data_IF_395527974756
#
_entry.id   IF_395527974756
#
_cell.length_a   1.000
_cell.length_b   1.000
_cell.length_c   1.000
_cell.angle_alpha   90.00
_cell.angle_beta   90.00
_cell.angle_gamma   90.00
#
_symmetry.space_group_name_H-M   'P 1'
#
loop_
_entity.id
_entity.type
_entity.pdbx_description
1 polymer ?
#
# COMPACT_ATOMS: atom_id res chain seq x y z
N UNK A 1 -19.04 3.91 -2.45
CA UNK A 1 -17.92 3.32 -1.85
C UNK A 1 -16.92 3.36 -2.68
N UNK A 2 -15.76 4.36 -2.84
CA UNK A 2 -15.04 4.42 -3.34
C UNK A 2 -13.27 3.55 -3.40
N UNK A 3 -12.84 2.74 -4.31
CA UNK A 3 -11.57 1.42 -4.25
C UNK A 3 -10.55 2.44 -5.19
N UNK A 4 -9.58 2.04 -5.22
CA UNK A 4 -8.71 2.76 -5.74
C UNK A 4 -7.56 1.69 -6.52
N UNK A 5 -6.90 1.26 -7.43
CA UNK A 5 -5.81 0.35 -7.48
C UNK A 5 -4.73 0.96 -8.48
N UNK A 6 -3.80 1.25 -8.25
CA UNK A 6 -2.56 1.83 -8.47
C UNK A 6 -1.67 0.90 -8.52
N UNK A 7 -1.43 1.08 -10.30
CA UNK A 7 -0.51 0.25 -11.02
C UNK A 7 0.94 1.06 -11.92
N UNK A 8 2.04 0.08 -11.97
CA UNK A 8 3.22 1.07 -12.58
C UNK A 8 4.42 0.20 -11.97
N UNK A 9 5.81 0.59 -12.57
CA UNK A 9 6.87 -0.08 -12.22
C UNK A 9 7.21 0.54 -11.42
N UNK A 10 8.47 -0.17 -10.20
CA UNK A 10 8.99 0.10 -9.38
C UNK A 10 9.63 1.60 -9.49
N UNK A 11 9.62 2.26 -8.78
CA UNK A 11 9.92 3.53 -8.86
C UNK A 11 9.19 4.66 -9.23
N UNK A 12 7.88 4.30 -9.63
CA UNK A 12 7.07 5.22 -10.34
C UNK A 12 5.88 5.98 -9.17
N UNK A 13 6.43 6.10 -8.32
CA UNK A 13 5.80 6.84 -7.70
C UNK A 13 4.35 6.56 -6.58
N UNK A 14 4.34 4.92 -6.42
CA UNK A 14 2.90 4.59 -6.38
C UNK A 14 2.55 4.91 -4.97
N UNK A 15 3.43 4.28 -4.14
CA UNK A 15 3.64 4.93 -2.52
C UNK A 15 2.98 5.99 -1.97
N UNK A 16 3.89 7.46 -2.89
CA UNK A 16 3.87 8.45 -2.52
C UNK A 16 2.23 8.93 -2.61
N UNK A 17 1.52 8.22 -3.99
CA UNK A 17 0.32 8.43 -4.52
C UNK A 17 -0.99 7.94 -3.42
N UNK A 18 -0.14 6.72 -3.27
CA UNK A 18 -1.14 6.25 -2.13
C UNK A 18 -1.47 6.93 -0.69
N UNK A 19 -0.29 7.42 -0.50
CA UNK A 19 -0.42 8.48 1.12
C UNK A 19 -1.18 9.06 0.32
N UNK A 20 -1.32 10.41 -0.26
CA UNK A 20 -2.04 11.72 -0.58
C UNK A 20 -3.18 11.16 -0.94
N UNK A 21 -3.99 10.10 -1.40
CA UNK A 21 -5.25 9.47 -1.67
C UNK A 21 -6.04 9.09 -0.16
N UNK A 22 -4.82 8.23 0.00
CA UNK A 22 -5.69 7.86 1.23
C UNK A 22 -5.53 9.03 2.38
N UNK A 23 -4.77 10.24 2.33
CA UNK A 23 -5.27 11.13 3.28
C UNK A 23 -6.57 12.01 2.92
N UNK A 24 -6.32 12.30 1.71
CA UNK A 24 -7.22 13.48 0.78
C UNK A 24 -8.59 12.18 0.94
N UNK A 25 -8.60 11.36 1.42
CA UNK A 25 -10.40 10.38 1.39
C UNK A 25 -10.72 9.64 2.19
N UNK A 26 -9.57 9.66 3.29
CA UNK A 26 -9.71 8.99 4.37
C UNK A 26 -9.70 7.53 4.16
N UNK A 27 -8.81 6.87 3.47
CA UNK A 27 -9.09 5.40 2.83
C UNK A 27 -8.15 4.55 3.53
N UNK A 28 -8.50 3.25 3.54
CA UNK A 28 -7.14 2.28 3.91
C UNK A 28 -6.44 1.81 2.66
N UNK A 29 -5.08 2.26 3.49
CA UNK A 29 -4.07 1.42 2.35
C UNK A 29 -3.74 -0.06 2.70
N UNK A 30 -4.18 -0.27 1.61
CA UNK A 30 -3.65 -1.93 1.20
C UNK A 30 -2.73 -1.99 0.34
N UNK A 31 -1.34 -2.95 0.67
CA UNK A 31 -0.20 -3.36 -0.38
C UNK A 31 -0.08 -4.30 -0.29
N UNK A 32 0.24 -5.88 -1.20
CA UNK A 32 1.00 -6.30 -1.02
C UNK A 32 2.28 -7.00 -0.06
N UNK A 33 3.10 -5.67 -0.04
CA UNK A 33 4.34 -5.22 0.22
C UNK A 33 4.59 -5.43 1.48
N UNK A 34 3.06 -4.96 2.08
CA UNK A 34 3.15 -4.74 3.85
C UNK A 34 2.45 -6.00 4.52
N UNK A 35 2.05 -6.57 3.62
CA UNK A 35 1.52 -7.96 4.29
C UNK A 35 2.15 -9.09 3.98
N UNK A 36 3.21 -9.35 2.68
CA UNK A 36 4.41 -9.82 3.01
C UNK A 36 5.42 -9.64 4.42
N UNK A 37 5.43 -8.10 4.26
CA UNK A 37 6.71 -8.13 5.09
C UNK A 37 6.13 -8.35 6.63
N UNK A 38 4.66 -8.13 7.10
CA UNK A 38 4.28 -8.75 8.23
C UNK A 38 4.56 -10.04 8.21
N UNK A 39 3.38 -10.85 7.66
CA UNK A 39 4.18 -12.41 7.66
C UNK A 39 5.71 -12.94 7.38
N UNK A 40 6.72 -11.97 7.15
CA UNK A 40 7.96 -12.71 6.78
C UNK A 40 8.20 -12.77 8.55
N UNK A 41 8.15 -11.22 9.06
CA UNK A 41 8.77 -10.89 10.42
C UNK A 41 7.94 -11.92 11.74
N UNK A 42 6.50 -12.38 10.97
CA UNK A 42 6.32 -13.01 12.30
C UNK A 42 6.39 -14.58 12.11
N UNK A 43 7.48 -15.22 11.57
CA UNK A 43 8.46 -16.47 11.60
C UNK A 43 9.91 -16.52 12.41
N UNK A 44 10.03 -15.30 13.03
CA UNK A 44 11.48 -15.67 13.77
C UNK A 44 11.18 -16.06 15.15
N UNK A 45 9.62 -16.74 15.52
CA UNK A 45 9.58 -16.77 16.81
C UNK A 45 9.23 -18.59 16.68
#
# INVERSE_FOLDING_TARGET
MLNIVLFGPPGAGKGTQAENIKEHYQLIHLSTGDIFRKISVSQQI
#
